data_IF_442725954398
#
_entry.id   IF_442725954398
#
_cell.length_a   1.000
_cell.length_b   1.000
_cell.length_c   1.000
_cell.angle_alpha   90.00
_cell.angle_beta   90.00
_cell.angle_gamma   90.00
#
_symmetry.space_group_name_H-M   'P 1'
#
loop_
_entity.id
_entity.type
_entity.pdbx_description
1 polymer ?
#
# COMPACT_ATOMS: atom_id res chain seq x y z
N UNK A 1 -1.94 6.14 27.61
CA UNK A 1 -1.52 6.31 25.66
C UNK A 1 -1.73 5.27 25.07
N UNK A 2 -2.30 5.91 23.67
CA UNK A 2 -2.71 4.04 23.06
C UNK A 2 -2.37 3.33 22.29
N UNK A 3 -1.08 3.19 22.85
CA UNK A 3 0.25 1.99 22.28
C UNK A 3 1.10 1.72 23.24
N UNK A 4 0.72 1.58 24.92
CA UNK A 4 1.73 1.17 25.42
C UNK A 4 1.51 -0.40 25.60
N UNK A 5 3.16 -1.08 25.36
CA UNK A 5 2.72 -2.66 25.69
C UNK A 5 2.94 -2.90 23.74
N UNK A 6 3.18 -1.99 22.92
CA UNK A 6 3.40 -2.59 21.42
C UNK A 6 4.93 -3.21 21.44
N UNK A 7 4.74 -4.67 20.94
CA UNK A 7 5.96 -5.57 21.05
C UNK A 7 6.15 -5.53 19.53
N UNK A 8 8.12 -5.54 18.79
CA UNK A 8 7.75 -6.18 17.73
C UNK A 8 9.30 -6.53 17.69
N UNK A 9 9.57 -7.71 16.48
CA UNK A 9 11.07 -8.23 16.58
C UNK A 9 12.19 -7.43 15.40
N UNK A 10 13.12 -7.30 15.74
CA UNK A 10 14.01 -7.21 15.16
C UNK A 10 15.27 -7.80 15.03
N UNK A 11 16.27 -8.14 14.48
CA UNK A 11 17.34 -9.11 14.47
C UNK A 11 16.87 -10.22 15.39
N UNK A 12 16.24 -10.76 15.51
CA UNK A 12 15.52 -11.87 16.38
C UNK A 12 15.42 -11.54 17.92
N UNK A 13 15.70 -10.41 17.94
CA UNK A 13 15.63 -9.74 19.12
C UNK A 13 14.02 -8.97 19.69
N UNK A 14 13.35 -9.27 20.70
CA UNK A 14 12.02 -8.39 21.00
C UNK A 14 12.54 -7.19 21.64
N UNK A 15 11.39 -6.27 21.03
CA UNK A 15 11.49 -4.73 21.53
C UNK A 15 10.00 -3.93 21.77
N UNK A 16 10.12 -3.33 22.69
CA UNK A 16 8.78 -2.25 22.99
C UNK A 16 8.96 -1.15 22.72
N UNK A 17 7.89 -1.00 21.57
CA UNK A 17 7.92 0.48 21.21
C UNK A 17 7.42 1.46 22.41
N UNK A 18 8.39 2.42 23.55
CA UNK A 18 8.21 3.11 24.08
C UNK A 18 7.56 4.65 23.62
N UNK A 19 7.39 5.32 22.77
CA UNK A 19 7.40 6.47 22.07
C UNK A 19 6.27 6.28 20.74
N UNK A 20 5.55 7.23 20.71
CA UNK A 20 4.93 7.42 19.44
C UNK A 20 3.82 5.45 19.02
N UNK A 21 3.56 5.83 17.92
CA UNK A 21 3.01 4.90 17.38
C UNK A 21 3.88 3.48 16.36
N UNK A 22 3.17 2.40 16.59
CA UNK A 22 3.97 1.96 15.20
C UNK A 22 3.71 2.21 14.08
N UNK A 23 4.02 2.03 13.17
CA UNK A 23 3.92 2.84 11.63
C UNK A 23 3.67 1.27 11.01
N UNK A 24 2.16 1.47 10.47
CA UNK A 24 1.48 0.17 9.80
C UNK A 24 0.80 -0.76 10.97
N UNK A 25 0.81 -0.27 12.05
CA UNK A 25 -0.91 -0.39 12.82
C UNK A 25 -2.10 -0.19 12.41
N UNK A 26 -2.99 -1.10 12.58
CA UNK A 26 -4.38 -1.00 12.16
C UNK A 26 -4.63 1.00 12.45
N UNK A 27 -4.67 1.42 14.03
CA UNK A 27 -5.13 2.44 14.82
C UNK A 27 -4.05 3.24 14.61
N UNK A 28 -2.95 3.34 14.33
CA UNK A 28 -1.58 4.37 14.40
C UNK A 28 -2.02 5.76 13.54
N UNK A 29 -2.66 5.59 12.04
CA UNK A 29 -3.25 6.52 12.13
C UNK A 29 -4.16 7.63 12.52
N UNK A 30 -5.04 7.07 12.95
CA UNK A 30 -6.30 7.70 13.61
C UNK A 30 -5.76 8.19 14.98
N UNK A 31 -4.93 7.60 15.58
CA UNK A 31 -4.36 7.72 17.05
C UNK A 31 -3.29 9.35 16.64
N UNK A 32 -2.43 9.00 15.67
CA UNK A 32 -2.25 10.56 15.60
C UNK A 32 -2.83 11.55 14.83
N UNK A 33 -4.08 11.41 13.57
CA UNK A 33 -4.90 12.08 13.77
C UNK A 33 -5.49 12.53 15.07
N UNK A 34 -5.97 12.04 15.61
CA UNK A 34 -6.68 12.55 17.24
C UNK A 34 -5.80 13.44 17.94
N UNK A 35 -4.12 13.10 18.19
CA UNK A 35 -3.45 14.35 18.71
C UNK A 35 -2.86 14.56 17.76
N UNK A 36 -2.80 15.26 16.55
CA UNK A 36 -2.67 16.55 15.77
C UNK A 36 -3.68 17.53 16.21
N UNK A 37 -5.22 17.01 15.75
CA UNK A 37 -6.27 17.40 15.91
C UNK A 37 -6.38 18.32 17.19
N UNK A 38 -5.57 17.89 18.06
CA UNK A 38 -5.87 18.27 19.73
C UNK A 38 -4.33 19.53 19.57
N UNK A 39 -3.27 19.22 19.23
CA UNK A 39 -2.45 20.42 18.55
C UNK A 39 -3.13 21.61 17.81
N UNK A 40 -3.40 21.39 16.71
CA UNK A 40 -4.02 22.09 16.20
C UNK A 40 -5.40 23.11 17.23
N UNK A 41 -6.05 22.16 17.71
CA UNK A 41 -7.11 23.06 18.42
C UNK A 41 -6.75 24.10 19.77
N UNK A 42 -5.65 23.67 20.34
CA UNK A 42 -5.28 24.03 21.11
C UNK A 42 -4.65 25.51 21.00
N UNK A 43 -4.00 25.48 19.62
CA UNK A 43 -3.01 26.32 19.16
C UNK A 43 -3.67 27.36 17.86
N UNK A 44 -4.75 27.12 17.85
CA UNK A 44 -4.94 27.90 16.52
C UNK A 44 -5.92 29.15 16.99
N UNK A 45 -6.07 29.46 18.18
CA UNK A 45 -5.81 31.12 18.40
C UNK A 45 -5.29 31.99 18.28
N UNK A 46 -4.21 31.22 19.24
CA UNK A 46 -2.69 31.71 18.65
C UNK A 46 -2.44 32.14 17.42
N UNK A 47 -2.35 31.05 16.99
CA UNK A 47 -1.64 31.34 15.39
C UNK A 47 -2.79 32.37 14.37
N UNK A 48 -3.77 32.18 14.83
CA UNK A 48 -4.63 33.42 13.99
C UNK A 48 -4.81 34.42 14.59
N UNK A 49 -4.14 35.08 15.38
CA UNK A 49 -3.43 36.14 16.18
C UNK A 49 -2.08 36.57 16.27
N UNK A 50 -1.36 35.19 15.04
CA UNK A 50 0.01 36.08 14.55
C UNK A 50 0.02 35.95 13.00
N UNK A 51 -1.43 35.81 12.57
CA UNK A 51 -1.53 36.17 10.80
C UNK A 51 -1.94 34.98 10.51
N UNK A 52 -1.93 33.29 10.54
CA UNK A 52 -2.19 32.51 10.11
C UNK A 52 -3.91 32.62 9.60
N UNK A 53 -4.15 32.54 8.07
CA UNK A 53 -5.32 33.43 7.27
C UNK A 53 -6.00 31.85 7.38
N UNK A 54 -5.46 30.59 7.18
CA UNK A 54 -5.93 29.34 6.76
C UNK A 54 -5.28 28.11 6.99
N UNK A 55 -5.65 27.25 7.14
CA UNK A 55 -4.86 25.86 8.07
C UNK A 55 -5.94 24.28 7.41
N UNK A 56 -4.79 23.47 6.14
CA UNK A 56 -4.82 22.76 5.82
C UNK A 56 -4.72 21.54 6.02
N UNK A 57 -4.44 20.55 6.69
CA UNK A 57 -3.80 19.18 6.84
C UNK A 57 -4.22 18.34 6.37
N UNK A 58 -3.07 17.67 5.45
CA UNK A 58 -3.19 15.88 4.94
C UNK A 58 -2.47 15.22 5.91
N UNK A 59 -3.11 14.39 6.81
CA UNK A 59 -2.27 13.77 7.35
C UNK A 59 -1.08 13.80 8.34
N UNK A 60 0.34 14.50 8.11
CA UNK A 60 1.44 14.89 8.47
C UNK A 60 2.04 16.19 7.77
N UNK A 61 1.38 16.06 6.50
CA UNK A 61 1.66 17.72 5.74
C UNK A 61 0.60 18.90 5.76
N UNK A 62 0.90 19.65 6.38
CA UNK A 62 0.54 20.99 6.46
C UNK A 62 0.20 22.22 5.38
N UNK A 63 -0.63 22.51 4.28
CA UNK A 63 -0.95 23.48 3.83
C UNK A 63 -1.16 24.77 4.63
N UNK A 64 -0.58 26.05 4.58
CA UNK A 64 -0.85 27.37 5.59
C UNK A 64 -0.54 28.20 4.48
N UNK A 65 -1.52 29.44 4.78
CA UNK A 65 -1.91 30.73 3.81
C UNK A 65 -1.67 31.38 5.03
N UNK A 66 -0.90 32.67 5.55
CA UNK A 66 -0.31 33.64 6.40
C UNK A 66 -0.24 34.82 5.39
N UNK A 67 -0.46 35.86 6.57
CA UNK A 67 -0.51 37.72 6.07
C UNK A 67 0.82 37.28 6.06
N UNK A 68 1.20 38.48 4.78
CA UNK A 68 2.41 38.95 4.56
C UNK A 68 3.40 39.33 5.36
N UNK A 69 3.13 40.14 6.34
CA UNK A 69 3.43 40.18 7.60
C UNK A 69 4.06 39.55 8.74
N UNK A 70 3.84 38.26 8.62
CA UNK A 70 3.57 36.96 9.49
C UNK A 70 5.01 36.76 9.86
N UNK A 71 5.78 36.25 10.77
CA UNK A 71 7.12 36.20 11.54
C UNK A 71 6.56 34.40 11.30
N UNK A 72 6.94 33.75 10.17
CA UNK A 72 7.10 32.40 10.37
C UNK A 72 7.71 31.62 11.28
N UNK A 73 8.75 31.95 11.66
CA UNK A 73 9.68 31.31 12.41
C UNK A 73 9.35 31.66 14.34
N UNK A 74 8.09 32.48 14.49
CA UNK A 74 7.68 32.69 15.70
C UNK A 74 6.44 31.54 15.92
N UNK A 75 5.75 31.07 14.46
CA UNK A 75 4.35 30.35 14.30
C UNK A 75 5.18 28.83 14.68
N UNK A 76 6.52 28.66 13.65
CA UNK A 76 7.38 27.37 14.19
C UNK A 76 8.01 27.06 15.32
N UNK A 77 7.86 28.36 16.07
CA UNK A 77 8.38 27.86 17.69
C UNK A 77 7.27 27.48 18.03
N UNK A 78 6.39 27.85 18.10
CA UNK A 78 4.98 27.92 19.25
C UNK A 78 4.79 26.26 18.48
N UNK A 79 4.61 25.92 17.76
CA UNK A 79 4.33 24.73 17.24
C UNK A 79 5.02 23.68 18.05
N UNK A 80 6.83 23.56 17.98
CA UNK A 80 6.95 22.89 17.89
C UNK A 80 7.51 23.11 19.45
N UNK A 81 7.34 23.84 20.21
CA UNK A 81 7.29 24.14 21.51
C UNK A 81 5.95 23.28 22.67
N UNK A 82 4.90 23.12 21.51
CA UNK A 82 3.66 21.97 21.81
C UNK A 82 4.22 20.17 22.27
N UNK A 83 5.03 19.62 21.57
CA UNK A 83 5.44 18.06 22.59
C UNK A 83 7.02 18.14 21.86
N UNK A 84 8.08 17.62 22.37
CA UNK A 84 9.52 17.43 22.50
C UNK A 84 9.55 16.42 21.57
N UNK A 85 8.88 15.56 21.02
CA UNK A 85 8.93 14.15 20.14
C UNK A 85 8.22 14.96 19.01
N UNK A 86 7.69 15.49 18.49
CA UNK A 86 7.34 16.23 17.32
C UNK A 86 8.14 17.48 17.04
N UNK A 87 8.06 17.83 15.71
CA UNK A 87 9.34 19.12 15.08
C UNK A 87 8.40 19.40 13.61
N UNK A 88 7.81 20.37 14.06
CA UNK A 88 7.67 21.27 12.67
C UNK A 88 8.55 21.62 11.54
N UNK A 89 8.95 21.03 10.33
CA UNK A 89 9.94 22.13 9.61
C UNK A 89 8.39 22.73 8.30
N UNK A 90 9.26 24.11 7.63
CA UNK A 90 8.79 24.79 6.59
C UNK A 90 9.19 24.56 5.28
N UNK A 91 8.27 24.44 4.10
CA UNK A 91 9.02 25.76 2.72
C UNK A 91 8.39 26.65 2.99
N UNK A 92 8.80 27.71 2.19
CA UNK A 92 8.21 29.09 1.88
C UNK A 92 7.72 29.18 0.41
N UNK A 93 6.80 29.69 -0.25
CA UNK A 93 6.72 29.70 -1.86
C UNK A 93 7.80 30.65 -2.25
N UNK A 94 7.95 29.89 -3.85
CA UNK A 94 8.90 30.59 -3.89
C UNK A 94 8.44 30.79 -5.33
N UNK A 95 8.79 31.94 -6.19
CA UNK A 95 8.63 32.76 -7.58
C UNK A 95 6.66 32.06 -8.05
N UNK A 96 6.01 32.48 -6.79
CA UNK A 96 4.40 31.95 -6.63
C UNK A 96 4.33 31.05 -6.94
N UNK A 97 4.98 29.71 -6.34
CA UNK A 97 5.04 28.49 -6.30
C UNK A 97 5.50 27.55 -5.61
N UNK A 98 4.35 26.51 -4.41
CA UNK A 98 4.52 25.44 -4.02
C UNK A 98 4.50 24.49 -3.93
N UNK A 99 5.59 23.60 -3.64
CA UNK A 99 5.39 21.72 -3.86
C UNK A 99 4.65 21.75 -2.15
N UNK A 100 3.57 20.71 -2.49
CA UNK A 100 2.48 20.24 -1.77
C UNK A 100 2.12 18.44 -1.87
N UNK A 101 2.85 17.85 -1.22
CA UNK A 101 2.56 16.73 -1.79
C UNK A 101 2.87 16.18 -3.19
N UNK A 102 2.52 15.62 -4.24
CA UNK A 102 2.48 15.37 -5.58
C UNK A 102 2.07 16.29 -6.12
N UNK A 103 1.77 17.25 -5.69
CA UNK A 103 0.90 18.82 -6.77
C UNK A 103 2.29 20.07 -6.28
N UNK A 104 2.51 20.46 -7.20
CA UNK A 104 2.41 22.19 -7.38
C UNK A 104 1.43 22.97 -7.84
N UNK A 105 1.40 24.12 -6.68
CA UNK A 105 0.90 25.43 -6.33
C UNK A 105 0.96 25.93 -7.05
N UNK A 106 0.46 26.78 -7.71
CA UNK A 106 0.84 28.00 -8.52
C UNK A 106 -0.49 28.61 -7.97
N UNK A 107 0.46 29.58 -7.29
CA UNK A 107 -0.67 31.64 -7.28
C UNK A 107 -0.33 32.23 -8.44
N UNK A 108 -1.40 32.69 -8.62
CA UNK A 108 -1.76 33.73 -9.92
C UNK A 108 -2.79 35.07 -9.05
N UNK A 109 -1.82 35.88 -8.57
CA UNK A 109 -2.56 37.11 -7.83
C UNK A 109 -3.19 37.70 -8.42
N UNK A 110 -3.31 38.07 -10.24
CA UNK A 110 -4.16 38.55 -10.36
C UNK A 110 -4.94 38.01 -11.32
N UNK A 111 -5.63 36.94 -10.90
CA UNK A 111 -7.31 35.98 -11.05
C UNK A 111 -7.44 35.75 -9.55
N UNK A 112 -6.48 36.39 -8.14
CA UNK A 112 -7.48 35.66 -6.90
C UNK A 112 -7.12 33.99 -7.10
N UNK A 113 -6.57 33.14 -7.76
CA UNK A 113 -6.71 31.86 -7.65
C UNK A 113 -5.20 31.33 -7.52
N UNK A 114 -5.79 29.92 -6.98
CA UNK A 114 -4.34 28.71 -7.02
C UNK A 114 -4.89 28.13 -8.15
N UNK A 115 -3.58 27.97 -9.35
CA UNK A 115 -3.45 27.00 -10.06
C UNK A 115 -2.68 25.95 -9.88
N UNK A 116 -3.02 24.57 -9.97
CA UNK A 116 -2.71 23.35 -9.65
C UNK A 116 -1.96 22.41 -10.93
N UNK A 117 -0.53 22.38 -10.68
CA UNK A 117 -0.20 21.32 -11.64
C UNK A 117 0.27 20.25 -10.97
N UNK A 118 -0.36 19.02 -11.22
CA UNK A 118 -0.06 17.67 -11.58
C UNK A 118 1.62 17.37 -11.92
N UNK A 119 2.36 16.28 -11.27
CA UNK A 119 2.93 15.73 -11.73
C UNK A 119 2.51 14.41 -12.32
N UNK A 120 1.52 13.81 -13.43
CA UNK A 120 0.73 13.06 -13.83
C UNK A 120 1.95 12.12 -14.38
N UNK A 121 2.13 10.76 -13.56
CA UNK A 121 2.73 9.59 -14.83
C UNK A 121 2.36 9.49 -15.88
N UNK A 122 2.83 9.17 -16.72
CA UNK A 122 2.48 9.02 -18.02
C UNK A 122 1.68 8.59 -18.71
N UNK A 123 1.57 7.19 -17.50
CA UNK A 123 -0.04 6.34 -17.54
C UNK A 123 -1.18 7.55 -17.60
N UNK A 124 -1.09 8.33 -16.33
CA UNK A 124 -2.50 9.10 -15.92
C UNK A 124 -2.74 9.83 -16.69
N UNK A 125 -1.84 10.70 -17.42
CA UNK A 125 -1.81 11.46 -18.86
C UNK A 125 -2.48 10.70 -20.24
N UNK A 126 -1.75 9.85 -20.61
CA UNK A 126 -2.49 8.93 -21.80
C UNK A 126 -3.49 8.65 -21.19
N UNK A 127 -4.28 7.64 -20.46
CA UNK A 127 -5.71 7.30 -19.44
C UNK A 127 -6.08 8.91 -19.39
N UNK A 128 -5.66 10.04 -19.29
CA UNK A 128 -6.67 11.31 -19.19
C UNK A 128 -7.14 11.69 -20.68
N UNK A 129 -5.76 11.58 -21.51
CA UNK A 129 -6.11 11.69 -22.92
C UNK A 129 -7.41 11.31 -23.76
N UNK A 130 -7.03 9.66 -23.58
CA UNK A 130 -7.90 8.83 -23.90
C UNK A 130 -9.50 9.06 -23.36
N UNK A 131 -9.56 9.56 -22.44
CA UNK A 131 -11.21 9.58 -21.67
C UNK A 131 -11.93 11.28 -22.06
N UNK A 132 -10.59 11.46 -22.15
CA UNK A 132 -11.51 13.31 -22.70
C UNK A 132 -11.15 14.13 -24.32
N UNK A 133 -10.61 13.41 -24.93
CA UNK A 133 -10.16 14.14 -26.64
C UNK A 133 -11.29 13.32 -27.15
N UNK A 134 -12.14 14.32 -27.62
CA UNK A 134 -13.13 14.00 -28.63
C UNK A 134 -12.98 13.49 -30.07
N UNK A 135 -11.86 13.99 -30.40
CA UNK A 135 -11.07 14.12 -31.83
C UNK A 135 -9.73 13.20 -31.74
N UNK A 136 -9.40 12.73 -33.18
CA UNK A 136 -7.67 12.11 -33.22
C UNK A 136 -7.32 13.28 -32.98
N UNK A 137 -7.17 14.21 -33.66
CA UNK A 137 -6.35 15.36 -33.77
C UNK A 137 -5.86 15.97 -32.79
N UNK A 138 -7.07 16.16 -31.28
CA UNK A 138 -6.88 16.50 -30.18
C UNK A 138 -5.98 15.39 -29.36
N UNK A 139 -6.27 13.95 -29.68
CA UNK A 139 -5.73 12.82 -29.13
C UNK A 139 -4.36 12.49 -29.40
N UNK A 140 -4.32 12.79 -30.39
CA UNK A 140 -2.59 13.10 -31.55
C UNK A 140 -1.95 13.61 -30.74
N UNK A 141 -2.08 15.28 -30.57
CA UNK A 141 -1.72 16.30 -29.71
C UNK A 141 -1.60 16.44 -28.71
N UNK A 142 -2.43 15.64 -27.47
CA UNK A 142 -2.08 15.35 -26.25
C UNK A 142 -1.07 14.57 -25.87
N UNK A 143 -0.93 13.35 -26.82
CA UNK A 143 0.13 11.94 -26.82
C UNK A 143 1.17 12.74 -27.40
N UNK A 144 1.34 13.13 -28.11
CA UNK A 144 3.06 14.32 -28.31
C UNK A 144 3.80 15.25 -27.01
N UNK A 145 2.02 15.76 -26.31
CA UNK A 145 2.46 16.81 -25.69
C UNK A 145 2.93 15.74 -24.26
N UNK A 146 2.66 14.58 -24.57
CA UNK A 146 2.76 13.36 -22.96
C UNK A 146 4.19 12.98 -23.41
N UNK A 147 4.72 12.87 -24.86
CA UNK A 147 6.12 12.37 -25.27
C UNK A 147 7.47 13.75 -24.51
N UNK A 148 6.60 14.97 -25.05
CA UNK A 148 7.54 16.23 -24.88
C UNK A 148 7.52 16.28 -23.22
N UNK A 149 6.76 15.83 -22.31
CA UNK A 149 7.05 16.25 -20.92
C UNK A 149 7.97 15.12 -20.17
N UNK A 150 7.47 13.67 -20.80
CA UNK A 150 8.25 12.67 -20.77
C UNK A 150 9.57 12.81 -21.09
N UNK A 151 10.11 12.93 -22.46
CA UNK A 151 11.37 13.06 -22.65
C UNK A 151 12.07 14.24 -22.00
N UNK A 152 11.86 15.54 -21.57
CA UNK A 152 12.06 16.87 -20.63
C UNK A 152 12.12 16.42 -19.62
N UNK A 153 11.36 14.94 -18.47
CA UNK A 153 11.58 14.20 -17.43
C UNK A 153 12.87 12.30 -17.91
N UNK A 154 13.78 13.37 -18.60
CA UNK A 154 14.80 12.01 -19.09
C UNK A 154 14.10 10.64 -19.08
N UNK A 155 12.68 10.09 -19.37
CA UNK A 155 12.43 9.26 -19.95
C UNK A 155 12.74 9.21 -21.17
N UNK A 156 13.24 7.72 -21.17
CA UNK A 156 13.33 7.41 -22.77
C UNK A 156 12.18 7.44 -23.50
N UNK A 157 12.22 7.58 -25.16
CA UNK A 157 10.97 7.83 -25.80
C UNK A 157 10.82 6.31 -26.09
N UNK A 158 11.31 5.30 -26.42
CA UNK A 158 10.90 3.96 -26.75
C UNK A 158 10.06 3.52 -25.67
N UNK A 159 10.60 4.06 -24.11
CA UNK A 159 9.68 3.90 -22.72
C UNK A 159 8.26 4.01 -22.66
N UNK A 160 8.10 5.58 -23.37
CA UNK A 160 7.11 6.30 -23.50
C UNK A 160 5.93 5.94 -24.47
N UNK A 161 6.44 5.34 -25.56
CA UNK A 161 5.74 4.71 -26.43
C UNK A 161 4.87 3.51 -26.10
N UNK A 162 6.07 2.51 -25.40
CA UNK A 162 5.46 1.49 -25.25
C UNK A 162 4.38 1.18 -24.17
N UNK A 163 4.12 2.71 -23.15
CA UNK A 163 3.20 2.82 -22.62
C UNK A 163 1.82 3.27 -23.21
N UNK A 164 2.23 4.31 -24.09
CA UNK A 164 1.28 4.86 -24.64
C UNK A 164 0.39 3.42 -25.49
N UNK A 165 1.47 2.57 -26.52
CA UNK A 165 0.50 1.58 -26.72
C UNK A 165 -0.47 0.29 -25.96
N UNK A 166 0.24 0.18 -24.90
CA UNK A 166 -0.41 -0.66 -23.73
C UNK A 166 -1.76 0.08 -23.26
N UNK A 167 -1.69 1.15 -22.59
CA UNK A 167 -2.28 1.92 -22.55
C UNK A 167 -3.72 1.72 -23.58
N UNK A 168 -3.68 2.27 -25.14
CA UNK A 168 -4.39 2.23 -25.64
C UNK A 168 -5.07 1.03 -25.77
N UNK A 169 -4.07 -0.14 -25.63
CA UNK A 169 -4.65 -1.59 -26.13
C UNK A 169 -5.78 -1.88 -24.75
N UNK A 170 -5.33 -1.59 -23.65
CA UNK A 170 -6.04 -1.54 -22.84
C UNK A 170 -7.89 -1.20 -22.87
N UNK A 171 -7.92 0.16 -23.17
CA UNK A 171 -8.64 1.05 -23.47
C UNK A 171 -9.42 0.45 -24.80
N UNK A 172 -8.97 0.36 -25.10
CA UNK A 172 -9.87 -0.53 -26.92
C UNK A 172 -10.20 -1.52 -26.46
N UNK A 173 -9.58 -2.42 -24.98
CA UNK A 173 -10.08 -3.23 -24.65
C UNK A 173 -11.52 -3.40 -23.87
N UNK A 174 -10.99 -2.41 -23.21
CA UNK A 174 -12.63 -1.99 -22.35
C UNK A 174 -13.55 -1.59 -23.16
N UNK A 175 -13.39 -0.89 -23.99
CA UNK A 175 -14.70 -0.51 -25.37
C UNK A 175 -15.17 -1.78 -26.14
N UNK A 176 -14.44 -2.13 -26.66
CA UNK A 176 -14.97 -3.34 -27.69
C UNK A 176 -14.70 -4.80 -27.28
N UNK A 177 -14.11 -4.98 -26.14
CA UNK A 177 -13.78 -6.47 -25.64
C UNK A 177 -15.20 -7.08 -24.96
N UNK A 178 -16.07 -7.59 -25.98
CA UNK A 178 -16.74 -8.60 -25.69
C UNK A 178 -16.15 -9.46 -24.57
N UNK A 179 -16.89 -9.57 -23.18
CA UNK A 179 -16.53 -10.20 -22.12
C UNK A 179 -17.25 -11.96 -23.14
N UNK A 180 -15.79 -12.33 -23.39
CA UNK A 180 -15.60 -13.68 -24.74
C UNK A 180 -15.80 -14.33 -22.31
N UNK A 181 -16.93 -14.79 -22.15
CA UNK A 181 -17.39 -15.50 -21.42
C UNK A 181 -17.47 -16.92 -22.32
N UNK A 182 -15.94 -17.51 -22.66
CA UNK A 182 -15.66 -18.71 -22.88
C UNK A 182 -17.12 -19.13 -22.21
N UNK A 183 -17.89 -19.92 -22.74
CA UNK A 183 -19.00 -21.19 -21.97
C UNK A 183 -17.71 -22.26 -22.01
N UNK A 184 -17.09 -22.29 -21.30
CA UNK A 184 -16.56 -23.91 -21.51
C UNK A 184 -16.97 -25.00 -21.52
N UNK A 185 -17.52 -25.28 -22.65
CA UNK A 185 -18.20 -26.56 -22.64
C UNK A 185 -17.39 -27.66 -21.94
N UNK A 186 -17.65 -27.58 -20.75
CA UNK A 186 -17.35 -29.28 -19.94
C UNK A 186 -17.78 -30.58 -20.52
N UNK A 187 -16.93 -31.12 -21.48
CA UNK A 187 -17.46 -32.12 -21.46
C UNK A 187 -17.81 -33.05 -20.18
N UNK A 188 -19.08 -33.21 -19.96
CA UNK A 188 -19.10 -34.41 -18.92
C UNK A 188 -18.92 -35.55 -19.05
N UNK A 189 -18.25 -36.35 -20.10
CA UNK A 189 -17.81 -37.47 -20.41
C UNK A 189 -16.56 -37.94 -20.19
N UNK A 190 -15.77 -36.61 -20.25
CA UNK A 190 -14.01 -36.82 -19.56
C UNK A 190 -13.97 -36.81 -18.69
N UNK A 191 -12.99 -37.51 -17.76
CA UNK A 191 -12.14 -37.77 -16.66
C UNK A 191 -11.77 -35.97 -16.53
N UNK A 192 -12.13 -35.23 -15.44
CA UNK A 192 -11.20 -34.05 -14.94
C UNK A 192 -10.47 -33.82 -14.03
N UNK A 193 -9.20 -33.15 -15.00
CA UNK A 193 -7.69 -32.88 -13.99
C UNK A 193 -8.14 -31.31 -13.94
N UNK A 194 -7.39 -31.12 -12.54
CA UNK A 194 -7.10 -29.54 -12.34
C UNK A 194 -5.79 -29.75 -12.15
N UNK A 195 -5.03 -28.25 -12.88
CA UNK A 195 -3.69 -28.03 -12.63
C UNK A 195 -3.28 -26.79 -12.30
N UNK A 196 -2.91 -26.93 -11.25
CA UNK A 196 -2.60 -25.00 -10.90
C UNK A 196 -1.31 -24.99 -11.33
N UNK A 197 -1.13 -23.81 -11.71
CA UNK A 197 0.07 -23.12 -12.31
C UNK A 197 0.28 -22.09 -11.59
N UNK A 198 1.18 -20.97 -11.68
CA UNK A 198 1.82 -19.46 -11.23
C UNK A 198 1.86 -18.89 -12.86
N UNK A 199 1.19 -17.83 -12.67
CA UNK A 199 1.16 -17.12 -13.94
C UNK A 199 2.73 -16.16 -13.95
N UNK A 200 3.25 -16.82 -15.04
CA UNK A 200 4.82 -15.95 -15.61
C UNK A 200 4.60 -16.11 -17.06
N UNK A 201 3.88 -14.86 -17.33
CA UNK A 201 4.05 -14.38 -18.51
C UNK A 201 3.60 -15.49 -19.99
N UNK A 202 4.20 -15.41 -20.62
CA UNK A 202 4.63 -16.21 -22.55
C UNK A 202 4.71 -17.73 -21.64
N UNK A 203 5.64 -18.11 -21.07
CA UNK A 203 6.04 -18.83 -20.75
C UNK A 203 5.41 -19.84 -20.03
N UNK A 204 4.12 -19.27 -18.90
CA UNK A 204 2.60 -20.24 -18.42
C UNK A 204 2.22 -20.76 -19.97
N UNK A 205 2.06 -19.84 -20.76
CA UNK A 205 1.22 -19.96 -21.77
C UNK A 205 1.51 -21.27 -23.08
N UNK A 206 3.27 -20.82 -22.84
CA UNK A 206 4.00 -22.28 -23.77
C UNK A 206 3.57 -23.53 -23.08
N UNK A 207 3.26 -23.24 -21.49
CA UNK A 207 3.86 -24.62 -20.63
C UNK A 207 2.23 -25.41 -20.81
N UNK A 208 1.34 -24.85 -20.91
CA UNK A 208 -0.09 -25.14 -20.80
C UNK A 208 -0.15 -25.71 -22.14
N UNK A 209 0.14 -25.08 -23.34
CA UNK A 209 0.18 -25.80 -24.70
C UNK A 209 0.86 -26.87 -25.27
N UNK A 210 1.99 -27.16 -23.99
CA UNK A 210 2.74 -28.07 -24.51
C UNK A 210 2.15 -29.45 -23.66
N UNK A 211 1.57 -28.61 -22.44
CA UNK A 211 0.71 -29.93 -21.64
C UNK A 211 -0.55 -30.69 -22.04
N UNK A 212 -1.23 -29.75 -22.62
CA UNK A 212 -2.37 -29.92 -23.02
C UNK A 212 -2.29 -30.67 -24.60
N UNK A 213 -1.35 -30.49 -25.10
CA UNK A 213 -1.04 -31.59 -26.37
C UNK A 213 -0.32 -32.36 -26.37
N UNK A 214 0.27 -33.12 -25.24
CA UNK A 214 0.57 -34.16 -24.45
C UNK A 214 -0.41 -35.09 -23.63
N UNK A 215 -1.47 -34.35 -23.14
CA UNK A 215 -2.55 -35.17 -22.80
C UNK A 215 -3.27 -35.68 -23.51
N UNK A 216 -3.48 -34.61 -24.61
CA UNK A 216 -4.51 -34.95 -25.51
C UNK A 216 -4.40 -37.03 -26.33
N UNK A 217 -2.47 -36.75 -26.39
CA UNK A 217 -1.56 -37.23 -27.08
C UNK A 217 -2.15 -38.70 -26.28
N UNK A 218 -1.57 -38.89 -25.18
CA UNK A 218 -1.71 -40.10 -24.55
C UNK A 218 -2.97 -40.36 -23.72
N UNK A 219 -3.77 -39.45 -23.33
CA UNK A 219 -5.31 -39.84 -22.86
C UNK A 219 -6.38 -38.90 -23.22
N UNK A 220 -6.54 -39.08 -24.34
CA UNK A 220 -7.16 -38.31 -24.94
C UNK A 220 -8.97 -38.14 -24.17
N UNK A 221 -9.24 -39.43 -22.86
CA UNK A 221 -10.46 -38.89 -22.67
C UNK A 221 -10.47 -38.34 -20.88
N UNK A 222 -9.19 -37.77 -21.08
CA UNK A 222 -9.18 -36.80 -19.46
C UNK A 222 -8.88 -35.32 -20.06
N UNK A 223 -10.00 -34.56 -19.50
CA UNK A 223 -9.88 -33.09 -20.06
C UNK A 223 -9.01 -32.64 -18.97
N UNK A 224 -7.77 -31.89 -19.21
CA UNK A 224 -6.72 -30.72 -18.11
C UNK A 224 -7.48 -29.44 -18.04
N UNK A 225 -7.88 -28.99 -16.97
CA UNK A 225 -7.85 -27.37 -16.75
C UNK A 225 -7.20 -27.26 -16.01
N UNK A 226 -6.57 -26.00 -16.56
CA UNK A 226 -5.30 -24.98 -16.10
C UNK A 226 -6.20 -23.44 -15.21
N UNK A 227 -5.66 -23.69 -13.93
CA UNK A 227 -6.12 -22.28 -13.12
C UNK A 227 -4.82 -21.78 -12.89
N UNK A 228 -4.70 -20.76 -13.15
CA UNK A 228 -3.79 -19.47 -13.10
C UNK A 228 -3.59 -18.85 -12.17
N UNK A 229 -2.61 -19.17 -11.24
CA UNK A 229 -2.82 -17.97 -9.88
C UNK A 229 -1.65 -17.02 -10.10
N UNK A 230 -1.99 -15.39 -9.64
CA UNK A 230 -0.65 -14.73 -9.84
C UNK A 230 0.15 -15.02 -8.97
N UNK A 231 1.46 -14.90 -9.41
CA UNK A 231 2.70 -15.21 -8.61
C UNK A 231 2.48 -14.47 -7.36
N UNK A 232 3.21 -15.05 -6.38
CA UNK A 232 2.91 -14.44 -5.02
C UNK A 232 3.73 -13.12 -5.34
N UNK A 233 2.96 -12.45 -4.41
CA UNK A 233 3.32 -11.42 -4.01
C UNK A 233 4.77 -10.69 -3.43
N UNK A 234 5.06 -9.30 -3.76
CA UNK A 234 6.39 -9.20 -3.54
C UNK A 234 7.08 -9.52 -1.72
N UNK A 235 5.90 -8.95 -1.19
CA UNK A 235 5.76 -9.93 0.49
C UNK A 235 5.78 -11.00 0.50
N UNK A 236 5.70 -11.66 -0.35
CA UNK A 236 5.96 -13.27 0.04
C UNK A 236 7.29 -13.62 -0.26
N UNK A 237 8.28 -13.07 -1.35
CA UNK A 237 9.40 -13.41 -1.53
C UNK A 237 10.25 -12.41 -0.78
N UNK A 238 9.72 -11.34 -0.32
CA UNK A 238 10.52 -10.34 0.73
C UNK A 238 9.63 -10.25 2.11
N UNK A 239 9.88 -10.74 3.00
CA UNK A 239 8.84 -10.79 4.19
C UNK A 239 9.72 -9.90 4.79
N UNK A 240 9.09 -8.43 4.90
CA UNK A 240 10.08 -7.36 5.68
C UNK A 240 10.04 -7.27 7.26
N UNK A 241 9.31 -7.98 8.27
CA UNK A 241 8.98 -8.40 9.12
C UNK A 241 9.28 -9.75 9.39
N UNK A 242 10.09 -9.93 10.62
CA UNK A 242 10.37 -11.27 10.87
C UNK A 242 9.18 -12.17 11.51
N UNK A 243 8.57 -13.20 11.14
CA UNK A 243 7.63 -13.76 11.40
C UNK A 243 7.54 -14.25 12.96
N UNK A 244 6.42 -13.81 14.02
CA UNK A 244 6.31 -13.76 15.22
C UNK A 244 6.27 -15.56 15.61
N UNK A 245 7.18 -15.68 16.12
CA UNK A 245 6.92 -17.31 16.81
C UNK A 245 5.87 -17.94 17.05
N UNK A 246 5.18 -18.86 16.68
CA UNK A 246 3.87 -19.07 17.15
C UNK A 246 3.87 -18.95 18.67
N UNK A 247 4.53 -19.86 19.71
CA UNK A 247 4.23 -19.39 20.92
C UNK A 247 3.96 -17.61 21.45
N UNK A 248 4.79 -17.21 20.61
CA UNK A 248 4.90 -15.60 20.84
C UNK A 248 3.63 -14.72 20.85
N UNK A 249 2.97 -15.13 19.83
CA UNK A 249 1.46 -14.93 19.21
C UNK A 249 0.51 -14.70 20.39
N UNK A 250 -0.32 -13.48 20.36
CA UNK A 250 -1.27 -13.29 21.21
C UNK A 250 -2.66 -13.52 20.18
N UNK A 251 -4.10 -13.44 20.73
CA UNK A 251 -5.39 -14.02 19.66
C UNK A 251 -4.98 -14.67 18.80
N UNK A 252 -4.22 -15.99 19.91
CA UNK A 252 -4.61 -17.40 18.80
C UNK A 252 -5.51 -18.82 19.56
N UNK A 253 -5.88 -19.33 18.86
CA UNK A 253 -6.06 -20.51 19.28
C UNK A 253 -5.35 -21.72 19.95
N UNK A 254 -5.54 -21.79 20.84
CA UNK A 254 -4.52 -23.45 21.21
C UNK A 254 -5.23 -24.85 21.65
N UNK A 255 -4.83 -26.03 21.90
CA UNK A 255 -5.34 -27.16 22.54
C UNK A 255 -4.31 -27.94 22.99
N UNK A 256 -4.62 -27.77 24.10
CA UNK A 256 -4.01 -28.88 25.15
C UNK A 256 -4.42 -30.38 25.08
N UNK A 257 -4.06 -31.14 24.50
CA UNK A 257 -3.97 -32.25 25.42
C UNK A 257 -3.65 -32.90 26.55
N UNK A 258 -4.69 -33.49 27.28
CA UNK A 258 -4.35 -34.03 28.95
C UNK A 258 -3.55 -35.34 28.63
N UNK A 259 -2.37 -35.49 29.22
CA UNK A 259 -1.21 -36.73 28.74
C UNK A 259 -1.97 -38.35 29.66
N UNK A 260 -2.43 -37.91 30.53
CA UNK A 260 -3.40 -39.31 31.12
C UNK A 260 -4.96 -39.80 30.50
N UNK A 261 -5.09 -38.82 29.71
CA UNK A 261 -6.62 -39.12 29.52
C UNK A 261 -6.86 -38.83 27.59
N UNK A 262 -7.44 -39.03 27.07
CA UNK A 262 -8.08 -38.73 25.97
C UNK A 262 -9.01 -37.08 26.03
N UNK A 263 -9.13 -36.63 26.80
CA UNK A 263 -9.75 -35.36 26.44
C UNK A 263 -8.70 -34.16 26.71
N UNK A 264 -9.02 -33.24 25.77
CA UNK A 264 -8.79 -32.09 25.44
C UNK A 264 -8.99 -30.50 25.63
N UNK A 265 -8.13 -29.83 25.93
CA UNK A 265 -9.08 -28.42 26.22
C UNK A 265 -8.53 -27.67 24.95
N UNK A 266 -9.51 -26.41 24.42
CA UNK A 266 -9.32 -25.85 23.29
C UNK A 266 -9.52 -24.23 24.00
N UNK A 267 -8.49 -22.98 24.22
CA UNK A 267 -8.50 -21.93 24.22
C UNK A 267 -7.99 -20.87 23.21
N UNK A 268 -8.58 -19.83 24.10
CA UNK A 268 -8.24 -18.69 22.72
C UNK A 268 -7.51 -17.81 23.97
N UNK A 269 -6.30 -16.89 23.36
CA UNK A 269 -5.73 -16.44 24.31
C UNK A 269 -5.80 -14.77 24.00
N UNK A 270 -5.98 -14.08 24.94
CA UNK A 270 -5.97 -12.35 24.64
C UNK A 270 -3.85 -12.16 24.71
N UNK A 271 -3.54 -12.68 25.90
CA UNK A 271 -2.05 -12.41 25.63
C UNK A 271 -1.22 -13.19 24.95
N UNK A 272 -0.03 -13.44 24.87
CA UNK A 272 1.09 -14.28 24.77
C UNK A 272 0.80 -15.84 25.01
N UNK A 273 1.00 -16.73 23.95
CA UNK A 273 0.36 -17.98 24.10
C UNK A 273 1.19 -18.42 24.74
N UNK A 274 2.66 -18.62 24.86
CA UNK A 274 3.82 -18.59 25.77
C UNK A 274 3.29 -18.84 27.60
N UNK A 275 2.86 -17.03 27.74
CA UNK A 275 2.35 -17.03 28.98
C UNK A 275 1.05 -17.86 29.60
N UNK A 276 -0.01 -18.13 28.48
CA UNK A 276 -1.08 -18.53 28.52
C UNK A 276 -0.56 -20.12 29.32
N UNK A 277 0.12 -20.79 28.29
CA UNK A 277 0.54 -22.28 28.67
C UNK A 277 1.01 -21.91 30.05
N UNK A 278 1.94 -21.13 30.54
CA UNK A 278 2.94 -21.60 31.90
C UNK A 278 1.39 -21.48 32.82
N UNK A 279 1.06 -20.45 32.68
CA UNK A 279 -0.13 -20.19 33.60
C UNK A 279 -0.95 -21.74 33.55
N UNK A 280 -1.21 -22.28 32.76
CA UNK A 280 -1.64 -23.93 32.81
C UNK A 280 -0.92 -25.11 33.06
N UNK A 281 0.34 -24.44 33.56
CA UNK A 281 1.42 -25.49 34.21
C UNK A 281 2.83 -25.90 32.86
N UNK A 282 2.55 -25.19 32.06
CA UNK A 282 3.46 -25.76 30.90
C UNK A 282 4.87 -25.57 31.22
N UNK A 283 6.12 -26.15 31.30
CA UNK A 283 7.68 -25.76 31.61
C UNK A 283 7.66 -24.84 30.52
N UNK A 284 8.68 -23.84 31.00
CA UNK A 284 9.60 -23.06 30.19
C UNK A 284 10.49 -23.42 29.06
N UNK A 285 10.76 -24.47 29.42
CA UNK A 285 11.82 -24.87 29.06
C UNK A 285 11.16 -25.69 27.13
N UNK A 286 10.04 -25.96 27.19
CA UNK A 286 8.81 -26.41 25.86
C UNK A 286 9.26 -25.41 24.96
N UNK A 287 9.15 -24.24 25.08
CA UNK A 287 9.44 -23.28 23.93
C UNK A 287 10.92 -23.03 24.04
N UNK A 288 11.79 -23.30 24.56
CA UNK A 288 13.19 -22.73 24.42
C UNK A 288 13.55 -23.91 22.90
N UNK A 289 13.61 -25.09 23.20
CA UNK A 289 13.49 -26.41 21.91
C UNK A 289 13.37 -26.15 20.86
N UNK A 290 11.98 -25.19 20.64
CA UNK A 290 11.85 -24.56 19.15
C UNK A 290 12.43 -23.60 18.59
N UNK A 291 13.16 -22.75 19.16
CA UNK A 291 13.80 -21.46 18.83
C UNK A 291 14.92 -22.16 18.61
N UNK A 292 15.72 -23.36 18.67
CA UNK A 292 16.82 -23.93 17.97
C UNK A 292 16.67 -24.91 16.21
N UNK A 293 15.66 -25.40 16.04
CA UNK A 293 14.63 -25.22 14.68
C UNK A 293 14.44 -24.69 13.81
N UNK A 294 14.19 -23.42 14.01
CA UNK A 294 13.98 -22.62 13.00
C UNK A 294 14.87 -21.89 11.73
#
# INVERSE_FOLDING_TARGET
MATSETHFIFNNNMYIQHHGVAMGAPLAPVIADIFMAHLETSLMDRLIDLGVCEWYRYVDDTFVLVSSLTDITNILSILNNFHSSIKFTHKEENYNKLEFLDIQVIRSPEQQRFETTIYPSIVSMVNHALNICSTYTSLAAELDETRRIGVNNDYPLSFIDTVIGIQISHYREKLYGQSKLTNIEVDKNKKQIYVETPFVSSCTLELKKKILHLTNKIQPDLDVQFFMKPPPSIQTLYQTKDPIIKHMCSDVVYHIKCIDCNQGYIGKTERQCYRRLIEHGASESIFIDQQQQA
#
